data_IF_259776159833
#
_entry.id   IF_259776159833
#
_cell.length_a   1.000
_cell.length_b   1.000
_cell.length_c   1.000
_cell.angle_alpha   90.00
_cell.angle_beta   90.00
_cell.angle_gamma   90.00
#
_symmetry.space_group_name_H-M   'P 1'
#
loop_
_entity.id
_entity.type
_entity.pdbx_description
1 polymer ?
#
# COMPACT_ATOMS: atom_id res chain seq x y z
N UNK A 1 10.71 -2.34 -1.54
CA UNK A 1 11.78 -2.39 -0.95
C UNK A 1 13.32 -2.64 -1.00
N UNK A 2 14.38 -1.58 -1.34
CA UNK A 2 15.98 -1.99 -2.14
C UNK A 2 16.33 -3.09 -1.09
N UNK A 3 15.81 -3.18 0.03
CA UNK A 3 17.00 -4.53 0.95
C UNK A 3 16.43 -5.92 0.19
N UNK A 4 14.91 -5.37 -0.55
CA UNK A 4 14.49 -7.05 -0.51
C UNK A 4 14.98 -7.25 -1.84
N UNK A 5 14.96 -6.65 -3.03
CA UNK A 5 15.58 -6.66 -3.99
C UNK A 5 17.24 -6.86 -3.92
N UNK A 6 18.06 -6.50 -2.94
CA UNK A 6 19.13 -7.05 -2.72
C UNK A 6 19.35 -8.34 -2.86
N UNK A 7 18.58 -8.52 -1.52
CA UNK A 7 18.19 -10.07 -0.79
C UNK A 7 18.42 -10.46 -2.24
N UNK A 8 17.06 -11.14 -2.47
CA UNK A 8 16.92 -11.39 -4.27
C UNK A 8 17.55 -11.35 -5.28
N UNK A 9 18.69 -10.54 -5.72
CA UNK A 9 19.79 -11.07 -6.33
C UNK A 9 20.82 -11.32 -6.00
N UNK A 10 21.40 -11.45 -4.83
CA UNK A 10 22.83 -11.73 -3.64
C UNK A 10 21.98 -13.10 -3.53
N UNK A 11 21.44 -13.41 -2.28
CA UNK A 11 20.93 -14.51 -1.70
C UNK A 11 20.34 -15.04 -2.16
N UNK A 12 19.05 -15.29 -3.65
CA UNK A 12 18.38 -16.08 -3.86
C UNK A 12 18.82 -16.16 -5.29
N UNK A 13 19.25 -15.74 -5.64
CA UNK A 13 20.16 -15.64 -6.90
C UNK A 13 19.37 -15.57 -8.38
N UNK A 14 17.97 -14.78 -8.00
CA UNK A 14 16.82 -14.13 -9.27
C UNK A 14 17.71 -13.45 -10.19
N UNK A 15 16.99 -13.47 -11.47
CA UNK A 15 17.43 -12.37 -12.79
C UNK A 15 17.28 -11.17 -12.25
N UNK A 16 17.84 -10.48 -12.94
CA UNK A 16 17.13 -9.12 -12.72
C UNK A 16 15.75 -9.24 -13.38
N UNK A 17 15.84 -9.71 -14.38
CA UNK A 17 14.04 -9.79 -15.06
C UNK A 17 12.96 -10.09 -14.24
N UNK A 18 13.51 -11.42 -13.19
CA UNK A 18 12.37 -11.67 -12.33
C UNK A 18 11.90 -10.60 -11.28
N UNK A 19 12.88 -10.06 -10.87
CA UNK A 19 12.87 -8.80 -9.61
C UNK A 19 12.20 -7.51 -10.50
N UNK A 20 12.32 -7.20 -11.90
CA UNK A 20 11.56 -6.32 -12.48
C UNK A 20 10.29 -6.56 -12.25
N UNK A 21 10.07 -8.22 -12.09
CA UNK A 21 8.59 -8.26 -12.36
C UNK A 21 7.77 -8.20 -11.33
N UNK A 22 8.48 -7.93 -10.02
CA UNK A 22 7.93 -8.14 -8.50
C UNK A 22 7.67 -6.46 -8.51
N UNK A 23 8.01 -5.53 -9.40
CA UNK A 23 8.13 -4.13 -9.46
C UNK A 23 6.50 -4.10 -9.88
N UNK A 24 6.65 -4.93 -11.02
CA UNK A 24 5.55 -4.60 -12.15
C UNK A 24 4.62 -4.75 -11.40
N UNK A 25 3.88 -5.92 -10.53
CA UNK A 25 3.27 -6.24 -9.43
C UNK A 25 3.14 -5.35 -8.63
N UNK A 26 3.62 -5.41 -8.42
CA UNK A 26 3.88 -4.18 -6.82
C UNK A 26 2.71 -2.68 -7.45
N UNK A 27 2.96 -2.33 -8.67
CA UNK A 27 2.61 -1.15 -8.91
C UNK A 27 0.98 -1.49 -9.68
N UNK A 28 0.89 -2.87 -9.96
CA UNK A 28 -0.34 -3.26 -9.97
C UNK A 28 -0.89 -2.97 -8.84
N UNK A 29 -0.65 -3.34 -8.09
CA UNK A 29 -0.88 -3.27 -5.94
C UNK A 29 -1.08 -1.77 -5.90
N UNK A 30 -0.43 -1.06 -6.32
CA UNK A 30 -1.17 0.30 -6.62
C UNK A 30 -2.21 0.51 -7.01
N UNK A 31 -2.34 0.14 -8.12
CA UNK A 31 -3.16 0.85 -9.17
C UNK A 31 -4.59 0.09 -8.25
N UNK A 32 -4.61 -0.97 -7.84
CA UNK A 32 -6.07 -1.90 -7.18
C UNK A 32 -6.50 -1.02 -6.18
N UNK A 33 -5.15 -0.45 -5.12
CA UNK A 33 -5.32 0.57 -4.38
C UNK A 33 -5.90 1.78 -4.29
N UNK A 34 -5.12 2.50 -5.45
CA UNK A 34 -6.44 3.90 -6.10
C UNK A 34 -7.35 3.95 -6.12
N UNK A 35 -7.82 2.37 -7.15
CA UNK A 35 -9.04 2.23 -7.55
C UNK A 35 -10.09 2.57 -6.69
N UNK A 36 -10.07 1.30 -5.51
CA UNK A 36 -10.80 1.05 -4.06
C UNK A 36 -11.00 2.21 -3.20
N UNK A 37 -9.74 2.19 -3.13
CA UNK A 37 -9.87 3.81 -1.91
C UNK A 37 -10.15 4.68 -1.84
N UNK A 38 -9.71 5.71 -2.98
CA UNK A 38 -10.13 6.78 -3.92
C UNK A 38 -11.56 7.13 -3.48
N UNK A 39 -12.95 6.34 -3.77
CA UNK A 39 -14.29 6.91 -3.66
C UNK A 39 -14.41 6.39 -2.46
N UNK A 40 -14.14 5.94 -1.27
CA UNK A 40 -14.16 5.71 -0.20
C UNK A 40 -13.69 6.69 1.08
N UNK A 41 -12.74 7.13 0.80
CA UNK A 41 -11.79 7.53 1.97
C UNK A 41 -12.49 8.93 2.08
N UNK A 42 -13.12 9.88 1.41
CA UNK A 42 -13.89 10.77 1.90
C UNK A 42 -15.48 10.39 2.83
N UNK A 43 -16.11 9.26 2.66
CA UNK A 43 -16.83 8.99 3.05
C UNK A 43 -16.18 8.53 4.59
N UNK A 44 -15.49 7.54 4.43
CA UNK A 44 -14.67 6.62 6.09
C UNK A 44 -14.08 7.62 6.61
N UNK A 45 -13.38 8.61 6.32
CA UNK A 45 -12.12 8.77 6.47
C UNK A 45 -10.83 8.43 6.53
N UNK A 46 -9.63 9.14 6.87
CA UNK A 46 -8.34 8.60 6.47
C UNK A 46 -7.95 7.59 7.57
N UNK A 47 -8.46 7.76 8.91
CA UNK A 47 -7.83 6.89 9.73
C UNK A 47 -7.83 4.87 9.27
N UNK A 48 -9.45 4.50 9.38
CA UNK A 48 -9.47 3.07 8.83
C UNK A 48 -8.05 2.81 7.82
N UNK A 49 -7.91 3.63 6.58
CA UNK A 49 -6.87 3.38 5.58
C UNK A 49 -5.90 3.05 6.38
N UNK A 50 -5.16 4.48 7.17
CA UNK A 50 -3.80 3.89 7.70
C UNK A 50 -3.75 2.82 8.66
N UNK A 51 -4.45 2.58 9.53
CA UNK A 51 -4.82 1.03 9.64
C UNK A 51 -4.54 0.00 9.00
N UNK A 52 -5.25 -0.30 7.73
CA UNK A 52 -5.06 -0.90 7.44
C UNK A 52 -3.76 -1.33 6.13
N UNK A 53 -3.30 0.10 5.82
CA UNK A 53 -2.03 0.20 5.00
C UNK A 53 -0.90 -0.41 6.28
N UNK A 54 -1.22 -0.15 7.31
CA UNK A 54 -0.33 -0.43 8.59
C UNK A 54 0.35 -2.30 8.70
N UNK A 55 -1.27 -2.64 8.73
CA UNK A 55 -1.57 -4.29 8.61
C UNK A 55 -1.41 -4.85 7.48
N UNK A 56 -1.13 -4.18 6.16
CA UNK A 56 -0.39 -4.96 4.90
C UNK A 56 1.38 -4.95 4.95
N UNK A 57 1.80 -3.92 5.75
CA UNK A 57 3.02 -3.61 6.18
C UNK A 57 3.43 -4.73 6.96
N UNK A 58 2.65 -5.02 8.06
CA UNK A 58 2.94 -6.01 8.98
C UNK A 58 3.10 -7.39 8.72
N UNK A 59 1.54 -7.73 8.26
CA UNK A 59 2.04 -9.26 6.82
C UNK A 59 3.15 -9.22 5.86
N UNK A 60 3.29 -8.06 5.32
CA UNK A 60 4.89 -8.16 4.46
C UNK A 60 5.79 -8.72 5.28
N UNK A 61 5.78 -7.93 6.24
CA UNK A 61 6.91 -7.76 7.25
C UNK A 61 6.75 -9.51 7.66
N UNK A 62 6.58 -10.14 8.37
CA UNK A 62 5.73 -11.07 8.91
C UNK A 62 6.14 -12.10 7.59
N UNK A 63 5.50 -11.91 6.66
CA UNK A 63 5.90 -13.01 5.22
C UNK A 63 7.51 -13.01 5.41
N UNK A 64 8.00 -12.11 5.44
CA UNK A 64 9.75 -11.97 4.72
C UNK A 64 10.45 -12.45 6.17
N UNK A 65 10.12 -12.52 7.33
CA UNK A 65 10.74 -13.36 8.68
C UNK A 65 10.55 -14.81 8.04
N UNK A 66 9.37 -15.46 7.55
CA UNK A 66 9.14 -16.72 7.36
C UNK A 66 10.11 -17.28 6.12
N UNK A 67 9.65 -16.53 4.69
CA UNK A 67 10.38 -16.41 3.26
C UNK A 67 12.51 -16.65 4.02
N UNK A 68 12.95 -15.75 4.57
CA UNK A 68 14.39 -15.72 4.69
C UNK A 68 14.94 -17.03 5.93
N UNK A 69 13.67 -17.17 6.95
CA UNK A 69 14.23 -18.47 7.69
C UNK A 69 13.95 -19.90 7.00
N UNK A 70 12.54 -19.90 6.06
CA UNK A 70 12.37 -21.40 5.51
C UNK A 70 12.44 -21.64 3.99
N UNK A 71 12.36 -20.27 3.40
CA UNK A 71 11.97 -20.10 2.07
C UNK A 71 10.51 -20.10 2.04
N UNK A 72 9.83 -20.15 2.80
CA UNK A 72 8.62 -20.17 2.85
C UNK A 72 7.60 -19.69 1.57
N UNK A 73 6.75 -19.88 0.86
CA UNK A 73 5.76 -19.43 -0.19
C UNK A 73 6.52 -19.57 -1.78
N UNK A 74 7.76 -19.48 -1.27
CA UNK A 74 8.56 -19.56 -2.61
C UNK A 74 8.35 -18.22 -3.32
N UNK A 75 8.56 -18.44 -4.58
CA UNK A 75 8.23 -17.14 -5.60
C UNK A 75 6.86 -16.84 -5.67
N UNK A 76 5.71 -17.99 -5.43
CA UNK A 76 4.34 -16.96 -5.50
C UNK A 76 4.47 -16.19 -4.38
N UNK A 77 4.98 -16.88 -3.40
CA UNK A 77 4.94 -15.57 -1.71
C UNK A 77 5.92 -14.53 -2.23
N UNK A 78 6.41 -14.45 -2.42
CA UNK A 78 7.17 -12.77 -3.24
C UNK A 78 6.20 -12.25 -3.65
N UNK A 79 5.60 -12.96 -5.20
CA UNK A 79 4.78 -12.32 -5.71
C UNK A 79 3.34 -11.85 -4.77
N UNK A 80 3.53 -12.11 -3.90
CA UNK A 80 1.85 -12.03 -3.41
C UNK A 80 2.25 -10.57 -2.19
N UNK A 81 3.75 -11.12 -1.19
CA UNK A 81 4.20 -9.93 -0.42
C UNK A 81 4.42 -8.60 -1.79
N UNK A 82 5.24 -8.49 -2.90
CA UNK A 82 5.30 -7.15 -3.68
C UNK A 82 4.23 -6.84 -3.99
N UNK A 83 2.91 -7.42 -4.27
CA UNK A 83 1.44 -6.65 -4.78
C UNK A 83 1.03 -5.96 -3.17
N UNK A 84 0.79 -6.98 -2.08
CA UNK A 84 0.75 -6.53 -0.92
C UNK A 84 1.45 -4.91 -0.43
N UNK A 85 2.53 -5.31 -0.31
CA UNK A 85 3.31 -3.88 -0.44
C UNK A 85 2.96 -2.84 -1.39
N UNK A 86 2.48 -3.10 -2.36
CA UNK A 86 2.22 -2.07 -3.33
C UNK A 86 0.82 -1.19 -2.87
N UNK A 87 -0.23 -2.35 -2.37
CA UNK A 87 -1.22 -2.01 -2.10
C UNK A 87 -1.45 -0.82 -0.83
N UNK A 88 -0.46 -1.17 0.15
CA UNK A 88 -0.10 -0.44 1.69
C UNK A 88 0.55 0.60 0.81
N UNK A 89 1.72 1.05 0.07
CA UNK A 89 1.72 2.31 -0.12
C UNK A 89 1.44 3.17 -0.45
N UNK A 90 0.53 2.47 -1.43
CA UNK A 90 -0.77 3.57 -2.32
C UNK A 90 -1.83 4.00 -1.29
N UNK A 91 -1.91 3.05 -0.28
CA UNK A 91 -2.96 3.39 0.66
C UNK A 91 -2.58 4.29 1.82
N UNK A 92 -1.29 4.12 2.42
CA UNK A 92 -0.54 4.95 2.59
C UNK A 92 -0.67 6.40 2.21
N UNK A 93 -0.48 6.46 1.03
CA UNK A 93 0.16 7.70 0.58
C UNK A 93 -1.32 8.47 0.00
N UNK A 94 -2.53 7.76 0.15
CA UNK A 94 -3.91 8.08 -0.38
C UNK A 94 -4.50 8.73 0.63
N UNK A 95 -4.46 8.27 1.77
CA UNK A 95 -4.66 8.42 3.19
C UNK A 95 -3.82 10.07 3.74
N UNK A 96 -2.71 9.90 3.58
CA UNK A 96 -1.69 10.96 3.95
C UNK A 96 -2.60 12.39 3.31
N UNK A 97 -2.37 12.32 1.89
CA UNK A 97 -3.20 13.38 1.06
C UNK A 97 -4.54 13.95 1.66
N UNK A 98 -5.15 12.88 2.15
CA UNK A 98 -6.83 13.11 2.47
C UNK A 98 -6.34 13.75 3.96
N UNK A 99 -5.64 13.35 4.52
CA UNK A 99 -5.65 13.42 5.70
C UNK A 99 -5.26 14.91 6.41
N UNK A 100 -3.91 15.39 5.94
CA UNK A 100 -3.12 16.67 6.22
C UNK A 100 -3.55 17.47 5.47
N UNK A 101 -4.46 17.53 4.71
CA UNK A 101 -5.20 18.75 3.91
C UNK A 101 -6.38 19.18 5.13
N UNK A 102 -6.77 18.81 5.95
CA UNK A 102 -7.93 18.30 7.13
C UNK A 102 -7.56 18.66 8.03
N UNK A 103 -6.55 18.91 8.65
CA UNK A 103 -6.15 19.14 10.17
C UNK A 103 -5.35 20.26 10.24
N UNK A 104 -5.32 20.99 9.16
CA UNK A 104 -4.56 22.55 8.50
C UNK A 104 -5.44 23.59 8.45
N UNK A 105 -5.23 24.79 9.11
CA UNK A 105 -5.69 25.72 8.35
C UNK A 105 -5.78 26.30 7.28
N UNK A 106 -6.56 26.88 6.36
CA UNK A 106 -6.64 27.39 5.07
C UNK A 106 -5.02 28.17 4.71
N UNK A 107 -5.24 28.36 5.53
CA UNK A 107 -3.69 29.60 5.10
C UNK A 107 -2.23 29.23 5.42
N UNK A 108 -2.16 28.13 6.17
CA UNK A 108 -1.11 27.22 6.52
C UNK A 108 -0.76 26.01 5.78
N UNK A 109 -1.90 25.69 5.17
CA UNK A 109 -1.73 24.34 4.69
C UNK A 109 -0.95 23.97 3.77
N UNK A 110 -0.38 24.96 3.10
CA UNK A 110 0.66 25.04 1.98
C UNK A 110 1.85 24.85 2.54
N UNK A 111 1.91 25.62 3.48
CA UNK A 111 3.62 25.75 4.51
C UNK A 111 3.71 24.01 4.97
N UNK A 112 3.19 23.77 5.43
CA UNK A 112 2.75 22.37 6.54
C UNK A 112 2.79 21.16 5.21
N UNK A 113 2.22 21.45 4.39
CA UNK A 113 2.11 19.86 3.25
C UNK A 113 3.64 19.76 2.59
N UNK A 114 4.00 21.13 2.53
CA UNK A 114 5.35 21.37 1.99
C UNK A 114 6.68 20.79 3.04
N UNK A 115 6.05 21.02 4.45
CA UNK A 115 7.11 20.78 5.41
C UNK A 115 7.05 19.37 5.55
N UNK A 116 6.27 19.16 5.61
CA UNK A 116 5.97 17.53 5.55
C UNK A 116 6.65 16.56 4.63
N UNK A 117 6.29 17.00 3.36
CA UNK A 117 6.54 16.48 2.12
C UNK A 117 8.53 16.56 2.04
N UNK A 118 9.05 17.44 2.47
CA UNK A 118 10.09 17.84 2.95
C UNK A 118 11.31 16.98 3.83
N UNK A 119 10.27 16.88 5.19
CA UNK A 119 10.59 15.80 5.91
C UNK A 119 10.63 14.69 5.90
N UNK A 120 9.69 14.03 5.13
CA UNK A 120 9.34 13.06 4.62
C UNK A 120 9.98 12.24 3.99
N UNK A 121 11.06 13.18 2.57
CA UNK A 121 11.61 12.80 1.71
C UNK A 121 13.24 13.13 2.15
N UNK A 122 13.26 13.99 3.29
CA UNK A 122 14.73 13.58 4.03
C UNK A 122 14.67 12.35 4.55
N UNK A 123 13.50 11.86 5.35
CA UNK A 123 14.09 10.34 6.04
C UNK A 123 14.05 9.14 5.02
N UNK A 124 12.91 9.74 4.08
CA UNK A 124 13.15 8.25 3.02
C UNK A 124 14.15 8.09 2.50
N UNK A 125 15.00 9.71 1.93
CA UNK A 125 16.15 8.86 1.60
C UNK A 125 17.43 8.83 2.70
N UNK A 126 17.68 9.30 3.45
CA UNK A 126 18.27 8.68 4.46
C UNK A 126 18.17 7.46 5.47
N UNK A 127 16.79 6.88 5.33
CA UNK A 127 16.61 5.40 5.52
C UNK A 127 17.54 4.25 4.76
N UNK A 128 17.99 4.25 3.64
CA UNK A 128 18.43 3.19 3.05
C UNK A 128 20.03 3.20 3.17
N UNK A 129 20.51 4.87 3.24
CA UNK A 129 22.05 4.81 3.51
C UNK A 129 22.23 4.06 5.12
N UNK A 130 21.39 4.49 5.96
CA UNK A 130 21.47 3.57 7.66
C UNK A 130 21.49 2.79 7.49
N UNK A 131 20.37 2.13 6.68
CA UNK A 131 20.36 0.07 6.47
C UNK A 131 21.19 -0.30 5.66
N UNK A 132 21.30 0.39 5.12
CA UNK A 132 22.86 -0.04 3.81
C UNK A 132 24.19 -0.26 4.65
N UNK A 133 24.44 1.16 5.56
CA UNK A 133 25.41 0.57 6.77
C UNK A 133 25.12 -0.59 7.54
N UNK A 134 24.25 -0.64 8.28
CA UNK A 134 24.12 -1.64 9.03
C UNK A 134 23.72 -3.18 8.28
N UNK A 135 23.68 -3.12 7.42
CA UNK A 135 23.85 -4.14 6.74
C UNK A 135 24.74 -4.69 6.52
N UNK A 136 26.07 -3.64 5.77
CA UNK A 136 27.30 -3.85 5.29
C UNK A 136 28.38 -4.55 7.09
N UNK A 137 27.53 -3.65 7.80
CA UNK A 137 28.63 -4.22 9.57
C UNK A 137 28.10 -5.55 9.31
N UNK A 138 26.48 -6.36 9.32
CA UNK A 138 26.18 -7.72 9.44
C UNK A 138 27.09 -8.62 8.10
N UNK A 139 27.81 -7.79 6.83
CA UNK A 139 27.84 -8.93 6.00
C UNK A 139 29.60 -9.21 6.47
N UNK A 140 29.61 -10.33 6.80
CA UNK A 140 31.06 -11.13 7.06
C UNK A 140 31.11 -11.46 5.20
N UNK A 141 32.02 -10.82 4.68
CA UNK A 141 32.60 -10.93 3.57
C UNK A 141 32.92 -12.40 3.06
N UNK A 142 33.40 -13.38 4.18
CA UNK A 142 34.17 -14.45 3.51
C UNK A 142 32.64 -15.49 3.76
N UNK A 143 31.28 -15.27 3.82
CA UNK A 143 30.20 -15.83 4.36
C UNK A 143 29.12 -15.86 3.60
N UNK A 144 28.85 -14.83 2.81
CA UNK A 144 28.06 -13.89 2.08
C UNK A 144 27.24 -13.73 2.96
N UNK A 145 25.66 -13.33 2.28
CA UNK A 145 24.54 -12.28 2.64
C UNK A 145 24.23 -13.16 4.08
N UNK A 146 24.20 -12.39 5.10
CA UNK A 146 23.54 -13.42 6.28
C UNK A 146 22.09 -13.17 6.53
N UNK A 147 21.65 -13.92 6.50
CA UNK A 147 19.90 -13.86 6.40
C UNK A 147 19.54 -13.27 8.11
N UNK A 148 19.84 -13.10 9.10
CA UNK A 148 19.79 -13.00 10.61
C UNK A 148 19.53 -11.40 10.47
N UNK A 149 20.63 -11.03 9.82
CA UNK A 149 20.52 -9.31 9.61
C UNK A 149 19.30 -8.47 8.91
N UNK A 150 18.74 -9.13 7.88
CA UNK A 150 17.69 -9.04 7.39
C UNK A 150 15.96 -9.26 7.90
N UNK A 151 16.67 -10.51 9.08
CA UNK A 151 15.55 -10.72 9.65
C UNK A 151 15.28 -9.75 11.26
N UNK A 152 15.83 -8.89 11.44
CA UNK A 152 16.29 -7.83 12.48
C UNK A 152 15.36 -6.60 11.63
N UNK A 153 16.15 -6.11 10.52
CA UNK A 153 15.23 -5.26 9.63
C UNK A 153 13.55 -5.54 9.81
N UNK A 154 13.60 -6.71 9.27
CA UNK A 154 11.93 -6.83 9.34
C UNK A 154 10.83 -6.56 10.76
N UNK A 155 11.81 -7.14 11.90
CA UNK A 155 10.79 -7.45 13.27
C UNK A 155 11.24 -5.57 13.05
N UNK A 156 12.29 -4.96 12.99
CA UNK A 156 11.88 -3.56 13.40
C UNK A 156 11.30 -2.38 12.47
N UNK A 157 10.91 -2.95 11.54
CA UNK A 157 9.21 -2.32 10.53
C UNK A 157 8.50 -3.09 11.30
N UNK A 158 8.43 -4.66 11.20
CA UNK A 158 6.53 -4.70 12.44
C UNK A 158 6.94 -4.46 13.48
N UNK A 159 7.77 -3.55 14.43
CA UNK A 159 7.45 -2.94 16.16
C UNK A 159 7.38 -1.58 15.41
N UNK A 160 7.57 -1.12 14.37
CA UNK A 160 7.42 0.38 13.91
C UNK A 160 5.67 0.64 13.83
N UNK A 161 5.33 -0.69 12.95
CA UNK A 161 4.21 -0.66 12.33
C UNK A 161 2.95 -0.84 13.69
N UNK A 162 3.19 -1.57 14.48
CA UNK A 162 2.57 -1.42 15.58
C UNK A 162 2.77 -0.62 16.47
N UNK A 163 3.49 0.19 16.69
CA UNK A 163 3.90 1.43 17.44
C UNK A 163 3.12 1.91 16.89
N UNK A 164 2.85 2.60 15.62
CA UNK A 164 2.27 3.64 14.58
C UNK A 164 0.69 3.59 14.63
N UNK A 165 0.42 2.08 14.47
CA UNK A 165 -1.07 1.46 14.88
C UNK A 165 -2.15 1.98 16.33
N UNK A 166 -1.21 2.07 17.11
CA UNK A 166 -1.08 2.77 18.45
C UNK A 166 -1.38 3.95 18.52
N UNK A 167 -0.78 4.51 17.96
CA UNK A 167 -0.78 5.83 17.91
C UNK A 167 -2.06 6.27 16.74
N UNK A 168 -1.87 6.49 16.12
CA UNK A 168 -3.31 6.41 14.94
C UNK A 168 -4.37 6.01 15.08
N UNK A 169 -4.97 5.02 16.25
CA UNK A 169 -5.65 4.68 16.92
C UNK A 169 -6.40 5.81 17.68
N UNK A 170 -5.56 6.68 18.22
CA UNK A 170 -5.92 7.78 19.14
C UNK A 170 -5.74 8.93 18.46
N UNK A 171 -5.74 8.85 16.94
CA UNK A 171 -5.95 9.97 16.50
C UNK A 171 -7.32 10.73 16.58
N UNK A 172 -7.65 12.04 17.28
CA UNK A 172 -8.95 12.46 16.54
C UNK A 172 -9.47 12.29 15.13
N UNK A 173 -10.49 11.88 15.07
CA UNK A 173 -11.48 11.79 13.57
C UNK A 173 -12.64 12.26 13.56
N UNK A 174 -12.69 13.71 13.32
CA UNK A 174 -13.43 14.54 12.40
C UNK A 174 -14.43 14.16 11.65
N UNK A 175 -15.59 13.54 11.87
CA UNK A 175 -16.75 13.28 10.85
C UNK A 175 -16.73 12.00 10.66
N UNK A 176 -16.15 10.46 11.11
CA UNK A 176 -16.03 9.55 10.85
C UNK A 176 -17.09 8.54 11.26
N UNK A 177 -17.88 8.68 9.77
CA UNK A 177 -19.58 8.45 9.99
C UNK A 177 -19.50 6.75 10.03
N UNK A 178 -20.15 5.96 10.99
CA UNK A 178 -20.19 4.26 11.75
C UNK A 178 -19.92 3.48 10.16
N UNK A 179 -18.93 2.75 9.72
CA UNK A 179 -18.59 2.12 8.40
C UNK A 179 -19.60 0.88 8.47
N UNK A 180 -20.61 0.48 7.89
CA UNK A 180 -21.35 -0.43 8.23
C UNK A 180 -20.54 -1.63 7.18
N UNK A 181 -19.94 -2.65 7.79
CA UNK A 181 -19.73 -4.10 7.83
C UNK A 181 -20.59 -4.28 6.42
N UNK A 182 -21.35 -4.29 6.09
CA UNK A 182 -22.36 -4.27 4.63
C UNK A 182 -21.91 -3.71 3.68
N UNK A 183 -21.67 -2.19 3.90
CA UNK A 183 -20.83 -1.27 2.70
C UNK A 183 -19.69 -1.93 1.95
N UNK A 184 -18.59 -2.54 2.89
CA UNK A 184 -17.34 -3.52 2.51
C UNK A 184 -17.76 -4.37 1.58
N UNK A 185 -19.11 -5.32 1.36
CA UNK A 185 -18.79 -6.30 1.04
C UNK A 185 -19.75 -5.85 -0.09
N UNK A 186 -21.15 -5.45 -0.07
CA UNK A 186 -21.31 -4.47 -1.64
C UNK A 186 -20.16 -3.64 -2.74
N UNK A 187 -19.44 -3.32 -2.09
CA UNK A 187 -18.39 -2.45 -2.37
C UNK A 187 -17.84 -3.04 -3.46
N UNK A 188 -17.22 -4.65 -3.12
CA UNK A 188 -16.11 -5.61 -3.89
C UNK A 188 -17.15 -5.67 -5.01
N UNK A 189 -18.60 -5.56 -5.09
CA UNK A 189 -19.20 -6.20 -6.18
C UNK A 189 -19.63 -5.27 -7.32
N UNK A 190 -19.64 -3.70 -6.81
CA UNK A 190 -19.98 -2.79 -7.60
C UNK A 190 -19.00 -2.61 -8.77
N UNK A 191 -17.95 -3.08 -8.87
CA UNK A 191 -17.06 -2.81 -10.33
C UNK A 191 -18.00 -4.15 -11.62
N UNK A 192 -18.08 -5.14 -11.28
CA UNK A 192 -18.93 -5.77 -12.07
C UNK A 192 -20.07 -4.75 -12.71
N UNK A 193 -20.78 -4.16 -11.45
CA UNK A 193 -22.05 -3.19 -11.97
C UNK A 193 -21.89 -1.88 -12.56
N UNK A 194 -20.37 -1.50 -12.53
CA UNK A 194 -20.00 -0.37 -13.42
C UNK A 194 -19.92 -1.11 -14.91
N UNK A 195 -18.85 -2.64 -15.35
CA UNK A 195 -19.35 -3.13 -16.55
C UNK A 195 -20.18 -3.17 -17.14
N UNK A 196 -21.27 -3.67 -16.12
CA UNK A 196 -23.05 -3.62 -16.85
C UNK A 196 -23.65 -2.60 -17.31
N UNK A 197 -23.45 -1.72 -16.15
CA UNK A 197 -23.61 0.36 -16.61
C UNK A 197 -22.87 0.56 -17.99
N UNK A 198 -21.44 0.08 -18.53
CA UNK A 198 -20.56 0.27 -19.50
C UNK A 198 -21.43 -0.58 -20.78
N UNK A 199 -21.64 -1.71 -20.32
CA UNK A 199 -22.07 -3.02 -21.95
C UNK A 199 -23.61 -2.24 -22.08
N UNK A 200 -24.63 -1.76 -21.03
CA UNK A 200 -25.92 -0.98 -21.03
C UNK A 200 -26.24 0.66 -21.67
N UNK A 201 -24.95 0.94 -21.37
CA UNK A 201 -24.32 2.16 -22.56
C UNK A 201 -24.48 2.49 -24.14
N UNK A 202 -23.31 1.08 -24.19
CA UNK A 202 -23.13 0.59 -25.50
C UNK A 202 -24.27 0.02 -26.35
N UNK A 203 -25.16 -0.18 -25.86
CA UNK A 203 -26.40 -0.88 -26.13
C UNK A 203 -27.17 0.14 -26.83
N UNK A 204 -27.88 0.19 -27.95
CA UNK A 204 -28.58 1.14 -28.37
C UNK A 204 -30.47 1.11 -28.12
N UNK A 205 -30.52 2.44 -27.47
CA UNK A 205 -31.95 1.99 -26.72
C UNK A 205 -32.97 1.83 -27.36
N UNK A 206 -33.67 0.52 -27.56
CA UNK A 206 -34.81 0.87 -28.00
C UNK A 206 -35.88 1.78 -27.97
N UNK A 207 -36.29 2.55 -29.33
CA UNK A 207 -36.80 3.80 -29.58
C UNK A 207 -38.20 3.66 -28.68
N UNK A 208 -38.73 5.00 -27.83
CA UNK A 208 -39.14 5.27 -27.00
C UNK A 208 -40.53 4.91 -27.43
N UNK A 209 -41.96 3.93 -27.16
CA UNK A 209 -42.83 3.99 -27.57
C UNK A 209 -44.34 5.15 -27.29
N UNK A 210 -43.62 6.25 -26.89
CA UNK A 210 -44.60 7.04 -27.05
C UNK A 210 -44.62 8.05 -28.36
N UNK A 211 -43.45 7.80 -28.93
CA UNK A 211 -43.18 9.16 -30.28
C UNK A 211 -44.25 8.21 -31.33
N UNK A 212 -44.96 7.28 -31.56
CA UNK A 212 -46.05 6.75 -32.38
C UNK A 212 -47.25 7.16 -32.07
N UNK A 213 -47.85 7.93 -31.39
CA UNK A 213 -48.95 8.35 -31.27
C UNK A 213 -49.32 9.85 -31.29
N UNK A 214 -48.28 10.20 -32.17
CA UNK A 214 -48.61 11.87 -32.45
C UNK A 214 -48.53 11.87 -34.19
N UNK A 215 -48.69 10.45 -35.06
CA UNK A 215 -48.96 10.37 -36.30
C UNK A 215 -50.53 9.75 -36.49
#
# INVERSE_FOLDING_TARGET
PPFAAYYLKVGAKLSTGQIMLFEVLRYCGVMVAAWVIRRRIDVTGARPFFLLALGLYSIVAIYWWFYLENGFGGIVGVFAAYFLLGLGAATWAISNLNYLPKIVSGEERTLVVSIHGAVTACIGGLSPVVWGIFLKAGDDAARGINPQVFQWFFVTVLVWAVTLSSLLARLPEDKAHPVDPILIGNAILRPFQAVTYLVNLVEPRPPRKDERRKE
#
